data_IF_183703364798
#
_entry.id   IF_183703364798
#
_cell.length_a   1.000
_cell.length_b   1.000
_cell.length_c   1.000
_cell.angle_alpha   90.00
_cell.angle_beta   90.00
_cell.angle_gamma   90.00
#
_symmetry.space_group_name_H-M   'P 1'
#
loop_
_entity.id
_entity.type
_entity.pdbx_description
1 polymer ?
#
# COMPACT_ATOMS: atom_id res chain seq x y z
N UNK A 1 13.90 11.03 -5.04
CA UNK A 1 14.24 12.32 -4.53
C UNK A 1 15.07 11.57 -3.43
N UNK A 2 16.46 12.25 -3.30
CA UNK A 2 17.45 12.32 -2.17
C UNK A 2 16.70 13.84 -1.58
N UNK A 3 16.83 13.73 -0.27
CA UNK A 3 16.37 15.12 0.27
C UNK A 3 17.67 15.18 1.20
N UNK A 4 18.35 16.52 0.50
CA UNK A 4 19.83 16.86 0.91
C UNK A 4 19.19 17.84 2.31
N UNK A 5 19.29 17.01 3.46
CA UNK A 5 18.91 17.99 4.94
C UNK A 5 19.73 19.03 5.37
N UNK A 6 20.77 19.13 4.71
CA UNK A 6 21.60 20.26 5.08
C UNK A 6 21.22 21.52 4.76
N UNK A 7 20.38 21.73 3.45
CA UNK A 7 19.72 22.80 2.79
C UNK A 7 18.71 23.10 3.54
N UNK A 8 18.03 22.29 4.35
CA UNK A 8 17.00 22.57 4.98
C UNK A 8 16.50 23.60 6.03
N UNK A 9 16.04 24.33 6.83
CA UNK A 9 15.52 25.11 7.94
C UNK A 9 15.41 23.79 9.16
N UNK A 10 16.27 24.48 9.84
CA UNK A 10 16.98 23.19 11.16
C UNK A 10 15.63 22.78 12.01
N UNK A 11 14.49 23.25 12.02
CA UNK A 11 12.99 22.35 12.45
C UNK A 11 12.78 21.65 12.08
N UNK A 12 12.47 21.62 10.07
CA UNK A 12 12.35 20.89 9.42
C UNK A 12 12.95 19.45 8.74
N UNK A 13 14.50 19.78 9.14
CA UNK A 13 15.97 18.67 8.94
C UNK A 13 15.76 17.55 10.09
N UNK A 14 15.51 18.76 11.08
CA UNK A 14 14.85 17.73 12.85
C UNK A 14 13.98 16.98 12.60
N UNK A 15 12.52 17.34 12.60
CA UNK A 15 11.23 16.33 11.97
C UNK A 15 11.89 15.50 11.10
N UNK A 16 11.86 15.65 10.02
CA UNK A 16 12.63 14.62 8.70
C UNK A 16 13.51 13.44 9.30
N UNK A 17 14.55 14.09 10.10
CA UNK A 17 15.57 12.99 11.06
C UNK A 17 14.76 11.79 11.68
N UNK A 18 13.72 12.61 12.76
CA UNK A 18 13.06 12.00 13.09
C UNK A 18 12.46 10.79 13.25
N UNK A 19 11.37 11.52 11.96
CA UNK A 19 10.59 10.49 11.10
C UNK A 19 11.18 9.11 10.76
N UNK A 20 12.51 9.83 9.77
CA UNK A 20 13.29 8.25 9.78
C UNK A 20 13.78 7.83 10.80
N UNK A 21 14.05 8.38 11.92
CA UNK A 21 14.63 7.43 13.06
C UNK A 21 13.39 6.19 13.53
N UNK A 22 12.20 6.70 13.77
CA UNK A 22 11.19 5.96 13.88
C UNK A 22 11.18 5.13 13.14
N UNK A 23 10.83 5.28 11.35
CA UNK A 23 10.04 4.08 11.00
C UNK A 23 11.65 3.32 10.30
N UNK A 24 12.71 3.72 10.99
CA UNK A 24 13.77 2.66 11.08
C UNK A 24 13.74 1.67 12.60
N UNK A 25 13.79 2.20 13.32
CA UNK A 25 13.20 1.39 14.26
C UNK A 25 11.19 0.55 14.48
N UNK A 26 10.78 1.05 13.71
CA UNK A 26 9.17 0.44 13.26
C UNK A 26 8.45 1.03 14.27
N UNK A 27 8.55 1.99 14.83
CA UNK A 27 7.81 2.68 15.03
C UNK A 27 6.87 3.97 14.58
N UNK A 28 5.84 3.30 13.79
CA UNK A 28 4.87 3.86 12.77
C UNK A 28 4.04 4.84 13.60
N UNK A 29 3.61 4.70 14.54
CA UNK A 29 2.76 5.79 15.31
C UNK A 29 4.10 7.11 14.90
N UNK A 30 4.97 7.03 15.90
CA UNK A 30 5.82 8.09 15.84
C UNK A 30 6.63 8.66 14.57
N UNK A 31 6.49 7.81 13.86
CA UNK A 31 7.50 7.80 12.45
C UNK A 31 6.07 8.52 12.07
N UNK A 32 4.70 8.29 11.72
CA UNK A 32 3.55 8.87 11.17
C UNK A 32 3.54 10.32 11.64
N UNK A 33 3.72 10.20 13.21
CA UNK A 33 3.07 11.68 13.80
C UNK A 33 4.20 13.07 12.94
N UNK A 34 5.90 12.54 12.96
CA UNK A 34 6.75 13.44 12.77
C UNK A 34 7.10 13.45 11.66
N UNK A 35 6.79 12.48 10.65
CA UNK A 35 6.14 13.36 9.13
C UNK A 35 5.11 14.20 9.05
N UNK A 36 4.26 14.24 9.85
CA UNK A 36 2.99 14.76 9.58
C UNK A 36 3.38 16.37 10.05
N UNK A 37 4.61 16.34 10.97
CA UNK A 37 5.02 17.87 11.73
C UNK A 37 5.77 18.35 10.35
N UNK A 38 6.77 17.23 9.81
CA UNK A 38 7.59 17.40 9.21
C UNK A 38 6.28 18.46 7.43
N UNK A 39 5.43 17.83 7.24
CA UNK A 39 4.81 18.28 6.61
C UNK A 39 4.11 19.70 6.56
N UNK A 40 3.82 20.10 8.05
CA UNK A 40 3.40 21.54 7.80
C UNK A 40 4.57 22.21 8.33
N UNK A 41 5.69 21.90 8.56
CA UNK A 41 6.92 23.04 8.51
C UNK A 41 7.03 23.09 6.68
N UNK A 42 7.59 22.10 6.19
CA UNK A 42 7.54 22.26 5.16
C UNK A 42 6.44 23.23 3.66
N UNK A 43 5.18 23.32 4.43
CA UNK A 43 3.81 24.24 4.62
C UNK A 43 4.59 25.85 4.47
N UNK A 44 4.66 25.65 5.95
CA UNK A 44 5.05 26.96 6.08
C UNK A 44 6.03 27.64 5.38
N UNK A 45 7.23 26.91 5.27
CA UNK A 45 8.66 27.18 4.35
C UNK A 45 8.20 27.30 2.94
N UNK A 46 6.93 27.42 2.51
CA UNK A 46 6.36 27.06 1.11
C UNK A 46 7.23 25.70 0.26
N UNK A 47 8.14 25.07 0.69
CA UNK A 47 8.63 23.99 0.12
C UNK A 47 7.36 22.89 -0.03
N UNK A 48 6.31 23.01 -1.11
CA UNK A 48 5.30 22.19 -1.47
C UNK A 48 5.80 20.74 -1.82
N UNK A 49 7.05 20.44 -2.73
CA UNK A 49 7.47 19.04 -2.91
C UNK A 49 7.80 18.23 -1.84
N UNK A 50 8.32 18.66 -0.91
CA UNK A 50 8.80 18.29 0.41
C UNK A 50 7.39 18.07 1.55
N UNK A 51 6.27 18.96 1.34
CA UNK A 51 5.04 18.72 2.34
C UNK A 51 4.18 17.37 1.93
N UNK A 52 4.48 17.60 0.36
CA UNK A 52 4.10 16.45 -0.94
C UNK A 52 4.55 15.05 0.10
N UNK A 53 5.90 15.07 0.22
CA UNK A 53 6.72 13.87 0.38
C UNK A 53 5.90 13.52 1.60
N UNK A 54 5.94 14.37 2.64
CA UNK A 54 5.76 14.13 4.09
C UNK A 54 4.40 14.11 4.22
N UNK A 55 2.97 14.36 3.07
CA UNK A 55 2.09 13.79 3.58
C UNK A 55 2.31 12.53 3.00
N UNK A 56 2.52 11.79 2.03
CA UNK A 56 3.06 10.54 1.52
C UNK A 56 3.73 9.08 1.95
N UNK A 57 4.71 9.60 3.27
CA UNK A 57 5.34 9.31 4.07
C UNK A 57 4.28 9.47 5.70
N UNK A 58 3.65 10.16 6.24
CA UNK A 58 2.96 9.91 6.99
C UNK A 58 1.65 8.85 6.59
N UNK A 59 1.18 8.76 5.49
CA UNK A 59 0.04 8.15 5.14
C UNK A 59 0.68 6.62 5.32
N UNK A 60 2.00 6.13 4.83
CA UNK A 60 2.46 4.78 4.73
C UNK A 60 2.82 4.39 6.17
N UNK A 61 3.61 5.42 6.95
CA UNK A 61 3.83 4.86 8.57
C UNK A 61 1.88 4.67 8.88
N UNK A 62 1.06 5.71 9.12
CA UNK A 62 -0.27 5.38 9.61
C UNK A 62 -0.79 4.21 9.24
N UNK A 63 -0.59 3.59 7.70
CA UNK A 63 -1.25 2.56 8.00
C UNK A 63 -0.36 1.15 7.85
N UNK A 64 0.71 1.39 8.02
CA UNK A 64 1.38 0.44 9.07
C UNK A 64 1.26 0.00 10.41
N UNK A 65 0.44 0.99 10.97
CA UNK A 65 0.33 1.35 12.20
C UNK A 65 -0.92 1.11 12.62
N UNK A 66 -2.07 1.00 11.66
CA UNK A 66 -2.94 0.70 11.20
C UNK A 66 -4.79 1.66 11.86
N UNK A 67 -3.57 3.09 11.71
CA UNK A 67 -4.37 4.32 11.82
C UNK A 67 -5.80 4.85 10.65
N UNK A 68 -6.17 4.05 10.26
CA UNK A 68 -7.12 4.78 8.76
C UNK A 68 -7.81 6.07 8.81
N UNK A 69 -7.81 6.74 9.89
CA UNK A 69 -8.17 7.91 10.04
C UNK A 69 -7.16 8.99 9.72
N UNK A 70 -6.35 8.88 10.27
CA UNK A 70 -5.17 9.48 10.24
C UNK A 70 -4.37 9.27 8.67
N UNK A 71 -4.63 8.23 8.17
CA UNK A 71 -4.18 7.34 6.78
C UNK A 71 -5.41 8.42 5.87
N UNK A 72 -6.10 8.32 6.07
CA UNK A 72 -7.46 9.31 5.28
C UNK A 72 -6.97 10.72 5.20
N UNK A 73 -6.67 11.66 5.95
CA UNK A 73 -6.08 13.08 6.56
C UNK A 73 -4.76 13.06 5.74
N UNK A 74 -3.86 12.13 5.80
CA UNK A 74 -2.52 12.58 5.10
C UNK A 74 -2.78 11.84 3.08
N UNK A 75 -3.78 11.01 2.78
CA UNK A 75 -4.07 11.16 1.27
C UNK A 75 -5.24 12.15 1.16
N UNK A 76 -5.57 12.94 1.96
CA UNK A 76 -6.45 13.93 1.05
C UNK A 76 -5.45 15.33 0.84
N UNK A 77 -4.53 15.18 2.20
CA UNK A 77 -3.47 16.12 1.85
C UNK A 77 -2.80 16.39 0.69
N UNK A 78 -1.96 15.12 0.42
CA UNK A 78 -1.11 14.47 -0.55
C UNK A 78 -1.95 14.52 -1.79
N UNK A 79 -3.31 14.41 -1.77
CA UNK A 79 -3.60 15.04 -3.03
C UNK A 79 -3.79 15.99 -3.44
N UNK A 80 -4.67 17.14 -2.14
CA UNK A 80 -4.31 18.51 -2.18
C UNK A 80 -2.88 19.19 -2.43
N UNK A 81 -1.92 18.88 -2.82
CA UNK A 81 -0.35 18.95 -2.76
C UNK A 81 -0.02 18.28 -4.52
N UNK A 82 -0.61 17.51 -4.91
CA UNK A 82 -0.36 16.76 -6.39
C UNK A 82 -1.14 17.97 -7.06
N UNK A 83 -0.38 18.29 -8.34
CA UNK A 83 -0.87 19.15 -9.45
C UNK A 83 -1.64 17.79 -10.21
N UNK A 84 0.07 17.08 -10.99
CA UNK A 84 0.11 16.06 -12.08
C UNK A 84 -1.27 15.38 -12.06
N UNK A 85 -2.02 15.71 -13.10
CA UNK A 85 -3.57 14.48 -13.23
C UNK A 85 -3.18 13.19 -12.97
N UNK A 86 -1.76 12.80 -13.19
CA UNK A 86 -1.85 11.17 -13.36
C UNK A 86 -1.48 10.81 -12.13
N UNK A 87 -0.56 11.77 -11.20
CA UNK A 87 -0.73 10.94 -10.37
C UNK A 87 -1.53 11.13 -9.03
N UNK A 88 -2.65 12.27 -9.87
CA UNK A 88 -3.50 12.71 -9.20
C UNK A 88 -4.63 11.46 -8.84
N UNK A 89 -4.95 10.83 -9.85
CA UNK A 89 -5.78 9.45 -10.62
C UNK A 89 -5.55 8.69 -9.90
N UNK A 90 -3.88 8.15 -9.62
CA UNK A 90 -3.34 7.44 -8.58
C UNK A 90 -3.85 7.57 -7.05
N UNK A 91 -3.43 8.69 -6.68
CA UNK A 91 -4.07 8.83 -5.16
C UNK A 91 -5.13 9.13 -4.84
N UNK A 92 -5.93 9.36 -5.89
CA UNK A 92 -7.35 8.86 -5.80
C UNK A 92 -8.28 7.47 -5.55
N UNK A 93 -7.40 6.79 -6.41
CA UNK A 93 -7.80 4.90 -6.23
C UNK A 93 -7.33 5.15 -5.14
N UNK A 94 -6.04 5.33 -4.76
CA UNK A 94 -6.00 5.24 -2.86
C UNK A 94 -6.57 5.96 -1.90
N UNK A 95 -7.33 6.90 -1.76
CA UNK A 95 -8.35 7.47 -1.00
C UNK A 95 -9.21 6.94 -1.04
N UNK A 96 -10.29 6.11 -2.17
CA UNK A 96 -11.37 5.21 -2.72
C UNK A 96 -11.06 4.12 -1.57
N UNK A 97 -9.57 3.49 -1.54
CA UNK A 97 -8.85 2.10 -0.90
C UNK A 97 -9.03 2.78 0.84
N UNK A 98 -8.93 3.65 0.74
CA UNK A 98 -8.92 4.01 2.54
C UNK A 98 -10.09 4.26 3.36
N UNK A 99 -11.14 4.78 2.59
CA UNK A 99 -12.23 5.19 2.88
C UNK A 99 -12.86 4.05 2.76
N UNK A 100 -12.45 2.95 2.24
CA UNK A 100 -13.17 1.48 2.60
C UNK A 100 -12.52 0.99 3.48
N UNK A 101 -11.02 0.86 4.17
CA UNK A 101 -10.14 0.44 4.68
C UNK A 101 -11.06 1.11 6.81
N UNK A 102 -11.35 2.39 6.03
CA UNK A 102 -12.35 3.23 7.55
C UNK A 102 -13.48 3.74 7.63
N UNK A 103 -14.21 2.28 6.61
CA UNK A 103 -15.93 2.14 6.54
C UNK A 103 -16.82 3.38 5.89
N UNK A 104 -15.84 4.12 5.11
CA UNK A 104 -16.50 5.59 4.93
C UNK A 104 -17.51 4.80 3.17
N UNK A 105 -18.18 3.34 3.15
CA UNK A 105 -19.05 3.22 2.02
C UNK A 105 -19.54 3.96 1.29
N UNK A 106 -20.07 4.75 1.72
CA UNK A 106 -21.02 5.68 0.77
C UNK A 106 -20.05 6.55 0.33
N UNK A 107 -19.23 7.12 0.92
CA UNK A 107 -18.22 8.46 0.38
C UNK A 107 -17.31 7.88 -0.47
N UNK A 108 -16.50 6.40 0.06
CA UNK A 108 -16.08 5.36 -1.23
C UNK A 108 -16.56 5.47 -2.71
N UNK A 109 -17.73 5.07 -2.68
CA UNK A 109 -18.62 4.83 -3.61
C UNK A 109 -18.48 5.82 -4.51
N UNK A 110 -19.41 7.28 -4.32
CA UNK A 110 -19.17 8.62 -4.45
C UNK A 110 -17.97 8.72 -5.16
N UNK A 111 -17.30 9.07 -4.80
CA UNK A 111 -16.01 9.60 -4.81
C UNK A 111 -14.85 8.21 -6.15
N UNK A 112 -15.56 7.55 -6.06
CA UNK A 112 -14.89 6.44 -7.47
C UNK A 112 -15.87 7.21 -8.22
N UNK A 113 -17.43 6.94 -8.21
CA UNK A 113 -18.03 7.52 -9.43
C UNK A 113 -17.78 8.95 -10.08
N UNK A 114 -17.44 9.45 -9.51
CA UNK A 114 -17.11 10.99 -9.76
C UNK A 114 -16.07 11.36 -10.37
N UNK A 115 -14.73 10.31 -9.77
CA UNK A 115 -13.61 10.19 -10.60
C UNK A 115 -13.62 9.51 -12.10
N UNK A 116 -13.98 8.17 -12.21
CA UNK A 116 -14.66 8.11 -13.52
C UNK A 116 -15.36 8.87 -14.50
N UNK A 117 -16.14 9.55 -14.28
CA UNK A 117 -16.74 10.13 -15.11
C UNK A 117 -16.22 11.58 -14.94
N UNK A 118 -15.50 11.98 -14.38
CA UNK A 118 -14.52 12.61 -14.69
C UNK A 118 -13.57 12.77 -15.43
N UNK A 119 -13.22 11.14 -16.42
CA UNK A 119 -12.52 10.60 -17.64
C UNK A 119 -11.02 10.63 -16.60
N UNK A 120 -10.63 8.90 -16.18
CA UNK A 120 -8.95 9.09 -15.73
C UNK A 120 -8.72 8.05 -16.78
N UNK A 121 -7.30 7.50 -16.84
CA UNK A 121 -6.65 6.91 -18.05
C UNK A 121 -7.13 5.62 -17.91
N UNK A 122 -7.22 4.51 -18.74
CA UNK A 122 -7.78 3.09 -18.96
C UNK A 122 -6.80 2.14 -17.58
N UNK A 123 -5.66 2.39 -17.82
CA UNK A 123 -4.69 1.83 -16.28
C UNK A 123 -5.60 2.41 -14.63
N UNK A 124 -6.08 3.16 -14.63
CA UNK A 124 -6.29 4.34 -13.30
C UNK A 124 -7.72 3.72 -13.56
N UNK A 125 -8.62 3.83 -14.54
CA UNK A 125 -9.94 3.61 -14.89
C UNK A 125 -10.78 2.38 -13.75
N UNK A 126 -9.81 0.98 -14.65
CA UNK A 126 -9.98 -0.33 -13.95
C UNK A 126 -9.66 -0.87 -12.46
N UNK A 127 -8.68 0.38 -12.13
CA UNK A 127 -8.14 0.21 -10.42
C UNK A 127 -9.35 0.73 -9.81
N UNK A 128 -10.02 1.83 -10.34
CA UNK A 128 -11.24 3.01 -9.80
C UNK A 128 -12.42 1.63 -9.73
N UNK A 129 -12.89 1.56 -11.28
CA UNK A 129 -13.68 0.31 -10.96
C UNK A 129 -13.76 -1.34 -10.14
N UNK A 130 -12.53 -1.82 -9.90
CA UNK A 130 -12.39 -2.51 -9.00
C UNK A 130 -12.59 -2.33 -7.35
N UNK A 131 -12.13 -0.81 -6.75
CA UNK A 131 -12.33 -0.17 -6.06
C UNK A 131 -13.74 0.06 -5.35
N UNK A 132 -14.51 0.92 -6.52
CA UNK A 132 -15.86 0.92 -6.60
C UNK A 132 -16.98 -0.56 -6.59
N UNK A 133 -16.44 -1.56 -7.00
CA UNK A 133 -17.12 -2.88 -6.77
C UNK A 133 -16.54 -3.27 -5.11
N UNK A 134 -15.67 -3.14 -4.98
CA UNK A 134 -15.37 -3.08 -3.55
C UNK A 134 -16.70 -2.62 -2.05
N UNK A 135 -16.63 -1.32 -2.53
CA UNK A 135 -17.52 -0.09 -2.22
C UNK A 135 -19.14 -1.15 -1.91
N UNK A 136 -19.45 -1.33 -3.30
CA UNK A 136 -20.52 -2.29 -3.44
C UNK A 136 -21.22 -3.58 -2.73
N UNK A 137 -20.04 -4.24 -2.97
CA UNK A 137 -20.17 -5.59 -2.24
C UNK A 137 -20.26 -5.17 -0.53
N UNK A 138 -19.43 -4.07 -0.27
CA UNK A 138 -19.47 -4.45 0.98
C UNK A 138 -20.77 -3.96 1.29
N UNK A 139 -21.36 -2.94 0.79
CA UNK A 139 -22.99 -1.84 1.09
C UNK A 139 -23.77 -3.37 1.17
N UNK A 140 -23.71 -4.69 0.05
CA UNK A 140 -24.91 -5.20 -0.05
C UNK A 140 -25.51 -4.84 -1.68
N UNK A 141 -24.61 -3.68 -2.35
CA UNK A 141 -25.62 -3.83 -3.65
C UNK A 141 -25.31 -4.71 -4.98
N UNK A 142 -26.08 -5.58 -4.70
CA UNK A 142 -25.42 -6.52 -5.75
C UNK A 142 -25.79 -6.14 -7.37
N UNK A 143 -27.23 -5.32 -7.09
CA UNK A 143 -27.53 -4.93 -8.85
C UNK A 143 -26.40 -4.03 -9.30
N UNK A 144 -25.94 -2.96 -8.86
CA UNK A 144 -24.46 -1.75 -8.65
C UNK A 144 -23.46 -2.80 -8.76
N UNK A 145 -23.03 -3.76 -7.86
CA UNK A 145 -21.98 -5.16 -8.29
C UNK A 145 -21.88 -5.53 -9.70
N UNK A 146 -22.82 -6.28 -9.74
CA UNK A 146 -23.27 -6.79 -11.28
C UNK A 146 -23.13 -5.69 -12.64
N UNK A 147 -23.33 -5.00 -12.57
CA UNK A 147 -22.98 -3.46 -13.70
C UNK A 147 -21.87 -3.01 -13.39
N UNK A 148 -20.65 -3.10 -12.59
CA UNK A 148 -19.74 -2.67 -12.30
C UNK A 148 -18.48 -4.08 -12.89
N UNK A 149 -18.77 -4.96 -12.57
CA UNK A 149 -18.55 -6.22 -12.85
C UNK A 149 -17.95 -6.44 -14.37
N UNK A 150 -19.24 -6.47 -14.67
CA UNK A 150 -19.14 -6.42 -16.47
C UNK A 150 -18.52 -5.22 -16.83
N UNK A 151 -18.91 -4.09 -16.60
CA UNK A 151 -17.54 -3.13 -17.18
C UNK A 151 -16.42 -3.29 -16.96
N UNK A 152 -15.93 -4.11 -15.61
CA UNK A 152 -14.73 -4.18 -15.27
C UNK A 152 -14.17 -4.95 -16.15
N UNK A 153 -14.72 -6.22 -16.65
CA UNK A 153 -13.98 -7.45 -17.31
C UNK A 153 -14.25 -6.78 -18.60
N UNK A 154 -14.95 -6.21 -19.55
CA UNK A 154 -15.12 -5.41 -20.83
C UNK A 154 -13.79 -4.91 -20.90
N UNK A 155 -12.74 -4.26 -20.27
CA UNK A 155 -11.83 -3.34 -20.51
C UNK A 155 -10.86 -3.95 -19.60
N UNK A 156 -10.46 -4.96 -19.11
CA UNK A 156 -9.42 -5.45 -18.14
C UNK A 156 -8.62 -6.23 -19.32
N UNK A 157 -7.29 -5.81 -18.71
CA UNK A 157 -6.28 -6.94 -19.43
C UNK A 157 -5.30 -6.99 -18.37
N UNK A 158 -4.33 -7.95 -18.52
CA UNK A 158 -3.39 -8.16 -17.72
C UNK A 158 -3.72 -8.51 -16.10
N UNK A 159 -2.64 -8.28 -15.23
CA UNK A 159 -3.62 -8.07 -13.77
C UNK A 159 -4.53 -7.55 -13.40
N UNK A 160 -5.02 -6.35 -14.29
CA UNK A 160 -6.78 -6.49 -14.05
C UNK A 160 -7.55 -7.18 -14.53
N UNK A 161 -7.70 -8.04 -15.30
CA UNK A 161 -8.58 -9.12 -16.03
C UNK A 161 -8.53 -10.14 -14.86
N UNK A 162 -7.39 -10.40 -14.33
CA UNK A 162 -7.91 -11.19 -12.65
C UNK A 162 -8.04 -10.66 -11.64
N UNK A 163 -8.11 -9.33 -11.14
CA UNK A 163 -9.20 -8.58 -10.45
C UNK A 163 -10.38 -8.22 -10.83
N UNK A 164 -10.97 -8.10 -12.19
CA UNK A 164 -12.19 -8.61 -12.74
C UNK A 164 -12.90 -10.32 -12.47
N UNK A 165 -12.19 -11.12 -12.57
CA UNK A 165 -12.25 -12.55 -12.47
C UNK A 165 -12.64 -12.91 -11.19
N UNK A 166 -11.53 -12.61 -10.16
CA UNK A 166 -11.67 -12.18 -8.67
C UNK A 166 -13.22 -11.61 -7.90
N UNK A 167 -13.58 -10.47 -9.04
CA UNK A 167 -14.73 -9.83 -8.56
C UNK A 167 -16.39 -10.59 -9.33
N UNK A 168 -16.13 -11.07 -9.87
CA UNK A 168 -16.77 -11.93 -11.15
C UNK A 168 -17.34 -13.22 -9.76
N UNK A 169 -15.98 -14.03 -9.34
CA UNK A 169 -16.22 -15.07 -8.44
C UNK A 169 -16.67 -14.68 -7.47
N UNK A 170 -16.73 -13.45 -6.64
CA UNK A 170 -17.22 -12.84 -5.65
C UNK A 170 -19.04 -12.67 -6.00
N UNK A 171 -19.03 -12.30 -6.53
CA UNK A 171 -20.39 -12.10 -7.08
C UNK A 171 -20.90 -13.55 -7.25
N UNK A 172 -20.47 -13.83 -8.08
CA UNK A 172 -21.20 -15.79 -8.38
C UNK A 172 -21.60 -16.46 -7.13
N UNK A 173 -20.91 -16.04 -6.16
CA UNK A 173 -20.63 -16.90 -4.91
C UNK A 173 -21.97 -16.12 -3.93
N UNK A 174 -21.87 -15.02 -4.33
CA UNK A 174 -22.97 -14.13 -3.18
C UNK A 174 -24.66 -14.51 -3.86
N UNK A 175 -24.09 -15.08 -5.74
CA UNK A 175 -26.01 -15.13 -6.18
C UNK A 175 -26.03 -16.49 -6.41
N UNK A 176 -25.52 -17.14 -5.12
CA UNK A 176 -25.78 -18.84 -5.25
C UNK A 176 -25.59 -19.21 -6.61
N UNK A 177 -24.30 -18.87 -7.57
CA UNK A 177 -24.01 -19.59 -8.77
C UNK A 177 -22.60 -20.34 -8.53
N UNK A 178 -22.48 -21.67 -7.55
CA UNK A 178 -22.12 -22.27 -7.47
C UNK A 178 -20.93 -23.15 -9.09
N UNK A 179 -20.37 -22.24 -9.73
CA UNK A 179 -19.86 -22.80 -10.71
C UNK A 179 -18.75 -23.23 -10.15
N UNK A 180 -18.32 -24.23 -10.31
CA UNK A 180 -16.95 -24.46 -10.43
C UNK A 180 -16.19 -23.81 -11.42
N UNK A 181 -14.66 -23.09 -11.03
CA UNK A 181 -14.30 -22.62 -11.64
C UNK A 181 -13.72 -23.57 -13.00
N UNK A 182 -14.42 -23.75 -13.83
CA UNK A 182 -13.82 -24.12 -15.41
C UNK A 182 -12.29 -24.09 -15.67
N UNK A 183 -10.91 -24.34 -14.91
CA UNK A 183 -9.98 -24.05 -15.23
C UNK A 183 -9.43 -24.38 -14.33
N UNK A 184 -8.61 -26.13 -14.40
CA UNK A 184 -8.18 -26.79 -13.80
C UNK A 184 -6.69 -26.15 -13.57
N UNK A 185 -6.16 -26.00 -12.22
CA UNK A 185 -5.09 -25.78 -12.03
C UNK A 185 -4.72 -27.56 -11.22
N UNK A 186 -3.96 -27.69 -12.56
CA UNK A 186 -3.88 -28.79 -12.48
C UNK A 186 -1.88 -28.88 -11.78
N UNK A 187 -2.39 -28.61 -10.07
CA UNK A 187 -1.15 -28.82 -9.87
C UNK A 187 -1.00 -30.15 -8.47
N UNK A 188 -0.14 -31.26 -8.13
CA UNK A 188 -0.28 -32.74 -7.49
C UNK A 188 -0.42 -32.32 -6.15
N UNK A 189 -1.02 -33.35 -5.40
CA UNK A 189 -2.01 -33.11 -4.19
C UNK A 189 -0.34 -33.48 -2.95
N UNK A 190 -0.22 -32.08 -2.17
CA UNK A 190 0.81 -32.74 -1.16
C UNK A 190 -0.24 -32.95 0.06
N UNK A 191 0.37 -33.45 1.01
CA UNK A 191 -0.73 -33.70 1.94
C UNK A 191 -0.78 -32.79 3.14
N UNK A 192 -1.58 -32.02 3.54
CA UNK A 192 -1.68 -31.60 4.71
C UNK A 192 -1.12 -31.89 6.11
N UNK A 193 -0.93 -31.19 7.28
CA UNK A 193 -0.70 -31.37 8.19
C UNK A 193 -0.25 -29.96 9.16
N UNK A 194 -1.33 -29.56 9.60
CA UNK A 194 -1.94 -28.78 10.75
C UNK A 194 -1.49 -27.87 11.65
N UNK A 195 -1.46 -26.66 11.40
CA UNK A 195 -2.03 -25.87 12.65
C UNK A 195 -2.99 -25.07 12.56
N UNK A 196 -3.92 -24.11 13.48
CA UNK A 196 -4.63 -23.03 13.16
C UNK A 196 -3.84 -21.74 13.87
N UNK A 197 -3.19 -20.94 12.38
CA UNK A 197 -3.05 -19.75 12.39
C UNK A 197 -4.16 -18.66 12.31
N UNK A 198 -3.97 -17.86 13.79
CA UNK A 198 -4.87 -16.62 13.17
C UNK A 198 -5.00 -15.92 12.14
N UNK A 199 -6.10 -16.31 11.08
CA UNK A 199 -6.73 -15.47 9.90
C UNK A 199 -6.69 -13.84 10.75
N UNK A 200 -4.78 -13.66 9.89
CA UNK A 200 -4.99 -11.75 9.55
C UNK A 200 -6.23 -11.86 8.33
N UNK A 201 -7.04 -10.75 8.73
CA UNK A 201 -7.53 -9.82 7.16
C UNK A 201 -7.37 -10.22 6.00
N UNK A 202 -7.99 -10.76 4.90
CA UNK A 202 -6.49 -10.85 3.61
C UNK A 202 -6.16 -9.53 2.93
N UNK A 203 -5.32 -9.59 2.86
CA UNK A 203 -4.79 -8.52 1.83
C UNK A 203 -5.23 -8.82 0.62
N UNK A 204 -5.26 -7.98 -0.12
CA UNK A 204 -6.35 -7.54 -1.98
C UNK A 204 -4.58 -7.94 -2.81
N UNK A 205 -4.27 -8.73 -3.89
CA UNK A 205 -3.32 -9.02 -4.16
C UNK A 205 -2.33 -8.31 -4.81
N UNK A 206 -2.85 -7.16 -5.16
CA UNK A 206 -2.24 -5.94 -6.08
C UNK A 206 -1.42 -4.88 -5.32
N UNK A 207 -1.37 -5.17 -4.39
CA UNK A 207 -0.51 -3.73 -3.24
C UNK A 207 0.75 -4.52 -3.64
N UNK A 208 1.15 -4.54 -4.94
CA UNK A 208 2.74 -5.42 -5.00
C UNK A 208 3.27 -3.39 -4.50
N UNK A 209 4.04 -3.30 -3.20
CA UNK A 209 4.79 -2.17 -3.20
C UNK A 209 5.99 -2.10 -3.98
N UNK A 210 6.38 -2.32 -5.20
CA UNK A 210 7.47 -1.99 -6.31
C UNK A 210 7.29 -1.14 -7.18
N UNK A 211 6.05 -0.78 -6.90
CA UNK A 211 5.24 -0.03 -8.45
C UNK A 211 5.21 1.70 -8.02
N UNK A 212 5.21 1.75 -6.52
CA UNK A 212 4.87 3.43 -6.32
C UNK A 212 5.89 3.68 -6.21
N UNK A 213 5.52 5.51 -6.42
CA UNK A 213 6.69 6.60 -6.79
C UNK A 213 7.03 6.48 -5.62
N UNK A 214 6.45 6.14 -4.28
CA UNK A 214 7.19 6.18 -3.34
C UNK A 214 8.44 5.18 -2.43
N UNK A 215 9.23 4.17 -3.94
CA UNK A 215 9.86 3.42 -3.84
C UNK A 215 10.75 4.21 -4.04
N UNK A 216 11.65 4.94 -3.41
CA UNK A 216 12.68 5.84 -3.18
C UNK A 216 13.92 5.22 -2.46
N UNK A 217 13.41 4.80 -1.02
CA UNK A 217 14.67 3.87 0.05
C UNK A 217 14.23 2.97 0.24
N UNK A 218 15.09 2.28 -0.76
CA UNK A 218 15.45 0.98 -0.55
C UNK A 218 16.23 1.03 1.07
N UNK A 219 15.91 -0.07 2.03
CA UNK A 219 16.74 -0.22 2.77
C UNK A 219 17.89 -0.85 2.84
N UNK A 220 19.04 -0.40 3.20
CA UNK A 220 19.99 -1.00 2.93
C UNK A 220 20.28 -2.50 3.02
N UNK A 221 20.83 -3.60 2.22
CA UNK A 221 20.64 -4.91 2.19
C UNK A 221 21.21 -5.59 3.28
N UNK A 222 20.95 -6.28 4.05
CA UNK A 222 21.55 -6.67 5.36
C UNK A 222 22.87 -7.53 4.77
N UNK A 223 23.99 -7.13 5.74
CA UNK A 223 24.98 -7.65 5.39
C UNK A 223 24.94 -9.40 5.89
N UNK A 224 25.80 -10.11 5.28
CA UNK A 224 25.00 -11.41 5.34
C UNK A 224 25.77 -11.53 6.69
N UNK A 225 24.92 -12.24 7.55
CA UNK A 225 25.11 -12.54 8.98
C UNK A 225 26.34 -14.16 8.95
N UNK A 226 27.12 -13.97 8.66
CA UNK A 226 27.36 -15.54 8.87
C UNK A 226 27.34 -15.90 10.44
N UNK A 227 26.16 -16.70 10.35
CA UNK A 227 25.89 -17.31 11.49
C UNK A 227 26.31 -19.26 11.25
N UNK A 228 26.94 -19.47 12.22
CA UNK A 228 28.11 -20.56 12.43
C UNK A 228 27.07 -21.46 12.85
N UNK A 229 26.49 -22.61 12.81
CA UNK A 229 25.67 -23.49 13.58
C UNK A 229 26.51 -23.85 14.68
N UNK A 230 25.55 -24.04 15.81
CA UNK A 230 26.29 -24.72 17.68
C UNK A 230 26.49 -25.60 17.13
N UNK A 231 27.70 -26.46 17.10
CA UNK A 231 28.07 -27.64 17.39
C UNK A 231 29.56 -28.20 16.79
N UNK A 232 30.49 -27.61 16.04
CA UNK A 232 31.91 -27.39 16.12
C UNK A 232 32.80 -26.86 17.00
N UNK A 233 33.09 -27.78 17.76
CA UNK A 233 34.51 -28.01 18.69
C UNK A 233 36.06 -27.40 17.95
N UNK A 234 36.72 -26.79 18.79
CA UNK A 234 37.88 -26.31 18.46
C UNK A 234 38.40 -27.01 17.09
N UNK A 235 39.09 -26.54 16.36
CA UNK A 235 40.06 -27.29 15.10
C UNK A 235 41.21 -26.52 16.02
N UNK A 236 42.52 -27.51 16.25
CA UNK A 236 43.87 -26.82 16.62
C UNK A 236 44.11 -26.03 15.10
N UNK A 237 44.89 -24.98 15.49
CA UNK A 237 45.59 -24.08 14.26
C UNK A 237 46.00 -22.41 14.37
N UNK A 238 45.94 -22.05 15.39
CA UNK A 238 46.03 -20.43 15.77
C UNK A 238 47.47 -20.45 16.97
N UNK A 239 48.24 -20.50 15.96
CA UNK A 239 49.61 -20.48 16.80
C UNK A 239 50.21 -19.67 15.15
N UNK A 240 50.37 -18.69 16.18
CA UNK A 240 51.50 -17.69 15.35
C UNK A 240 50.93 -16.40 14.64
N UNK A 241 51.12 -15.58 14.60
CA UNK A 241 52.50 -14.63 15.54
C UNK A 241 51.78 -13.45 15.65
N UNK A 242 52.00 -12.30 17.14
CA UNK A 242 53.42 -11.56 17.44
C UNK A 242 53.74 -10.51 16.38
N UNK A 243 53.62 -9.48 16.98
CA UNK A 243 54.72 -8.90 17.21
C UNK A 243 54.88 -7.45 15.74
N UNK A 244 54.69 -6.34 15.60
CA UNK A 244 54.91 -5.08 15.75
C UNK A 244 54.26 -3.75 16.05
#
# INVERSE_FOLDING_TARGET
>A
MQLDLDTLPLALARAIRRALTAAQAARWEDAGEAWGEAGELALAERRLDIARLAALQAVDAFRRDDRPASTLIGVERALQLTEDPGQRAGLSAYLIACLLDAGQLQLAEQTARERLAAGVPPNIHAILLDSLAGALLARGDLIGLQAVVHQLRSGAEGLLAEAARFREAQLARLLGHLARPSGAFTTSPRPWATSPRRVAPARPPWVSWRSWPGSLVRPPRPSPCTTRPPGCGPRPGDAAACSR
#
